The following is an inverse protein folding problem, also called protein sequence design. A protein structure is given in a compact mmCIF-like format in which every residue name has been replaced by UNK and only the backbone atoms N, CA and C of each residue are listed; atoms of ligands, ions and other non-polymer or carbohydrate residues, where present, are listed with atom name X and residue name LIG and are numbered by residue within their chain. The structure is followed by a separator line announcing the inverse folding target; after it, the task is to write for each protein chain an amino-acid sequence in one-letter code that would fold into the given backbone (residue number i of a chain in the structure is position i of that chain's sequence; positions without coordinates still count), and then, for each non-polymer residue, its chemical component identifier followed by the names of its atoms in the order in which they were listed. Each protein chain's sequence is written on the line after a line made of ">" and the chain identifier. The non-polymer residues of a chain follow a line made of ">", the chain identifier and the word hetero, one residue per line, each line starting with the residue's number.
data_IF_015398353584
#
_entry.id   IF_015398353584
#
_cell.length_a   1.000
_cell.length_b   1.000
_cell.length_c   1.000
_cell.angle_alpha   90.00
_cell.angle_beta   90.00
_cell.angle_gamma   90.00
#
_symmetry.space_group_name_H-M   'P 1'
#
loop_
_entity.id
_entity.type
_entity.pdbx_description
1 polymer ?
#
# COMPACT_ATOMS: atom_id res chain seq x y z
N UNK A 1 -24.74 -24.75 15.76
CA UNK A 1 -22.83 -25.18 14.88
C UNK A 1 -22.73 -26.54 13.87
N UNK A 2 -23.10 -25.28 12.84
CA UNK A 2 -22.79 -26.34 11.64
C UNK A 2 -21.51 -26.26 11.48
N UNK A 3 -20.79 -26.66 11.15
CA UNK A 3 -18.88 -26.95 11.12
C UNK A 3 -18.94 -27.69 9.16
N UNK A 4 -19.16 -26.78 8.54
CA UNK A 4 -18.80 -27.27 6.97
C UNK A 4 -17.81 -27.19 7.71
N UNK A 5 -17.05 -28.87 7.23
CA UNK A 5 -15.34 -28.83 6.91
C UNK A 5 -15.57 -28.27 4.97
N UNK A 6 -14.30 -27.49 4.65
CA UNK A 6 -14.01 -25.99 3.48
C UNK A 6 -12.94 -26.37 3.09
N UNK A 7 -12.58 -27.21 2.52
CA UNK A 7 -11.47 -26.88 1.20
C UNK A 7 -10.28 -26.88 1.26
N UNK A 8 -9.67 -26.98 2.55
CA UNK A 8 -7.90 -26.49 2.35
C UNK A 8 -7.21 -25.51 1.84
N UNK A 9 -8.20 -24.37 1.61
CA UNK A 9 -7.84 -22.63 1.43
C UNK A 9 -8.58 -21.71 2.27
N UNK A 10 -7.38 -20.99 2.54
CA UNK A 10 -8.02 -19.42 3.20
C UNK A 10 -7.79 -18.29 2.25
N UNK A 11 -9.21 -17.15 2.46
CA UNK A 11 -9.52 -16.73 1.68
C UNK A 11 -9.59 -15.29 2.47
N UNK A 12 -8.81 -14.23 1.90
CA UNK A 12 -7.71 -13.14 2.37
C UNK A 12 -8.72 -11.95 1.07
N UNK A 13 -9.01 -10.71 1.90
CA UNK A 13 -9.11 -9.75 1.04
C UNK A 13 -8.06 -8.88 1.56
N UNK A 14 -7.11 -8.22 0.85
CA UNK A 14 -6.13 -7.18 0.40
C UNK A 14 -5.82 -6.10 -0.50
N UNK A 15 -5.58 -4.99 -0.22
CA UNK A 15 -5.22 -3.95 -1.10
C UNK A 15 -3.64 -4.09 -1.79
N UNK A 16 -3.48 -4.65 -2.51
CA UNK A 16 -1.92 -4.73 -2.79
C UNK A 16 -1.63 -3.27 -3.65
N UNK A 17 -2.34 -2.82 -4.51
CA UNK A 17 -2.19 -1.63 -5.23
C UNK A 17 -2.95 -0.57 -4.59
N UNK A 18 -1.97 0.62 -3.99
CA UNK A 18 -2.54 1.88 -3.49
C UNK A 18 -1.74 2.89 -4.13
N UNK A 19 -2.77 3.74 -4.55
CA UNK A 19 -2.73 4.78 -5.29
C UNK A 19 -2.93 5.95 -4.21
N UNK A 20 -1.94 6.78 -4.18
CA UNK A 20 -1.74 8.45 -3.63
C UNK A 20 -2.33 9.18 -4.69
N UNK A 21 -3.32 10.16 -4.52
CA UNK A 21 -3.66 11.29 -5.48
C UNK A 21 -3.43 12.33 -4.75
N UNK A 22 -2.35 13.02 -4.55
CA UNK A 22 -1.93 14.29 -4.00
C UNK A 22 -2.05 15.47 -4.56
N UNK A 23 -2.84 16.72 -3.83
CA UNK A 23 -2.82 17.78 -4.33
C UNK A 23 -1.68 18.57 -3.51
N UNK A 24 -0.96 19.07 -4.49
CA UNK A 24 0.53 20.00 -4.26
C UNK A 24 0.07 21.45 -3.89
N UNK A 25 -0.89 21.87 -4.33
CA UNK A 25 -1.59 23.33 -4.18
C UNK A 25 -2.30 23.49 -3.12
N UNK A 26 -2.84 22.32 -1.98
CA UNK A 26 -4.06 22.46 -1.09
C UNK A 26 -3.25 23.29 -0.04
N UNK A 27 -4.31 24.31 0.12
CA UNK A 27 -4.75 24.80 1.53
C UNK A 27 -5.14 24.47 2.36
N UNK A 28 -5.83 23.37 2.27
CA UNK A 28 -6.80 23.03 3.66
C UNK A 28 -6.37 21.82 3.40
N UNK A 29 -6.52 20.90 4.63
CA UNK A 29 -6.22 19.21 4.92
C UNK A 29 -7.67 18.61 3.76
N UNK A 30 -8.62 19.31 4.03
CA UNK A 30 -9.89 18.77 3.12
C UNK A 30 -9.21 18.79 1.84
N UNK A 31 -8.40 19.28 1.21
CA UNK A 31 -7.92 19.32 -0.51
C UNK A 31 -6.92 18.94 -0.35
N UNK A 32 -6.25 17.87 0.33
CA UNK A 32 -4.86 17.45 0.41
C UNK A 32 -5.09 16.25 -0.74
N UNK A 33 -5.88 15.29 -0.91
CA UNK A 33 -6.91 14.73 -2.16
C UNK A 33 -6.68 13.13 -1.53
N UNK A 34 -6.79 12.25 -2.46
CA UNK A 34 -7.30 10.95 -1.91
C UNK A 34 -6.55 9.76 -2.02
N UNK A 35 -6.80 8.50 -1.06
CA UNK A 35 -5.82 7.60 -1.43
C UNK A 35 -6.83 6.36 -1.96
N UNK A 36 -6.66 5.69 -3.40
CA UNK A 36 -7.53 4.94 -3.45
C UNK A 36 -6.30 3.17 -2.69
N UNK A 37 -7.76 2.25 -2.81
CA UNK A 37 -7.20 1.22 -2.30
C UNK A 37 -7.89 0.14 -3.55
N UNK A 38 -7.02 -0.75 -4.29
CA UNK A 38 -7.57 -1.44 -5.22
C UNK A 38 -7.56 -3.01 -4.34
N UNK A 39 -8.71 -3.48 -4.03
CA UNK A 39 -9.36 -3.98 -3.08
C UNK A 39 -9.03 -5.58 -3.91
N UNK A 40 -8.22 -6.27 -3.56
CA UNK A 40 -8.10 -8.29 -4.56
C UNK A 40 -8.26 -9.11 -3.35
N UNK A 41 -9.68 -10.39 -3.81
CA UNK A 41 -9.31 -11.25 -3.01
C UNK A 41 -8.61 -12.59 -3.82
N UNK A 42 -7.92 -12.75 -2.59
CA UNK A 42 -6.37 -14.11 -2.57
C UNK A 42 -7.11 -14.80 -1.87
N UNK A 43 -7.15 -16.26 -2.78
CA UNK A 43 -7.23 -17.59 -2.38
C UNK A 43 -5.90 -18.40 -2.25
N UNK A 44 -5.75 -18.80 -0.88
CA UNK A 44 -4.43 -19.40 -1.23
C UNK A 44 -4.28 -20.50 -0.19
N UNK A 45 -3.49 -21.79 -0.75
CA UNK A 45 -4.01 -23.37 -0.54
C UNK A 45 -3.21 -23.48 0.97
N UNK A 46 -4.11 -24.05 2.04
CA UNK A 46 -3.45 -23.90 3.33
C UNK A 46 -2.83 -25.29 3.34
N UNK A 47 -1.35 -25.03 4.05
CA UNK A 47 -0.34 -25.81 4.33
C UNK A 47 0.61 -25.84 3.37
N UNK A 48 0.39 -25.46 2.17
CA UNK A 48 1.30 -25.29 0.94
C UNK A 48 3.05 -24.30 1.58
N UNK A 49 3.88 -24.58 1.39
CA UNK A 49 4.96 -24.21 1.72
C UNK A 49 6.35 -24.45 0.16
N UNK A 50 6.05 -23.66 -0.48
CA UNK A 50 5.36 -21.85 -0.54
C UNK A 50 3.94 -21.77 -0.60
N UNK A 51 3.89 -20.49 0.46
CA UNK A 51 2.36 -20.16 -0.31
C UNK A 51 2.01 -20.41 -1.55
N UNK A 52 1.00 -21.38 -1.92
CA UNK A 52 0.32 -21.55 -3.27
C UNK A 52 -0.77 -20.61 -3.29
N UNK A 53 -0.87 -19.79 -4.45
CA UNK A 53 -2.30 -18.68 -4.69
C UNK A 53 -2.51 -19.53 -5.87
N UNK A 54 -4.18 -19.79 -5.70
CA UNK A 54 -5.14 -20.59 -6.15
C UNK A 54 -5.74 -19.64 -7.39
N UNK A 55 -6.68 -18.80 -6.26
CA UNK A 55 -6.59 -17.37 -7.50
C UNK A 55 -5.91 -15.73 -6.84
N UNK A 56 -6.62 -14.73 -7.65
CA UNK A 56 -6.50 -13.51 -6.99
C UNK A 56 -7.42 -12.86 -8.21
N UNK A 57 -8.30 -11.96 -7.40
CA UNK A 57 -9.47 -11.51 -8.17
C UNK A 57 -9.54 -10.20 -7.28
N UNK A 58 -9.62 -8.97 -8.76
CA UNK A 58 -9.90 -8.06 -8.48
C UNK A 58 -11.19 -7.68 -8.23
N UNK A 59 -11.70 -6.87 -6.77
CA UNK A 59 -13.08 -6.96 -5.96
C UNK A 59 -13.29 -5.32 -6.30
N UNK A 60 -12.73 -4.08 -5.91
CA UNK A 60 -13.08 -2.61 -6.33
C UNK A 60 -12.01 -2.07 -5.47
N UNK A 61 -12.53 -0.66 -5.91
CA UNK A 61 -11.70 0.50 -4.87
C UNK A 61 -12.30 1.25 -4.15
N UNK A 62 -11.94 1.43 -3.28
CA UNK A 62 -11.85 1.97 -1.90
C UNK A 62 -11.38 3.32 -1.86
N UNK A 63 -11.67 4.53 -1.96
CA UNK A 63 -11.58 6.04 -1.96
C UNK A 63 -11.52 6.23 -0.32
N UNK A 64 -10.74 6.89 0.01
CA UNK A 64 -10.47 7.86 1.21
C UNK A 64 -9.60 8.92 1.33
N UNK A 65 -10.45 9.98 1.80
CA UNK A 65 -9.85 10.97 1.88
C UNK A 65 -8.98 11.54 2.96
N UNK A 66 -7.27 12.09 1.85
CA UNK A 66 -6.33 12.38 2.73
C UNK A 66 -6.31 12.96 4.28
N UNK A 67 -7.13 13.68 4.46
CA UNK A 67 -7.20 14.18 5.87
C UNK A 67 -7.85 13.31 6.69
N UNK A 68 -9.26 12.71 6.37
CA UNK A 68 -9.39 11.65 7.39
C UNK A 68 -8.92 10.18 7.55
N UNK A 69 -7.70 10.26 7.04
CA UNK A 69 -6.48 9.21 7.41
C UNK A 69 -5.58 10.29 7.73
N UNK A 70 -4.86 10.84 7.97
CA UNK A 70 -3.97 11.77 9.09
C UNK A 70 -4.86 11.92 10.27
N UNK A 71 -6.13 11.80 10.63
CA UNK A 71 -6.81 12.52 12.21
C UNK A 71 -6.69 10.67 12.54
N UNK A 72 -6.69 9.89 12.37
CA UNK A 72 -6.94 8.45 13.32
C UNK A 72 -5.45 7.60 13.64
N UNK A 73 -5.72 6.72 14.17
CA UNK A 73 -4.91 6.20 14.73
C UNK A 73 -4.25 4.76 14.38
N UNK A 74 -3.63 3.83 13.88
CA UNK A 74 -3.52 2.76 13.51
C UNK A 74 -2.82 1.59 13.74
N UNK A 75 -3.11 0.39 14.07
CA UNK A 75 -2.20 -0.09 14.40
C UNK A 75 -0.79 -1.18 13.30
N UNK A 76 0.42 -1.02 13.66
CA UNK A 76 1.44 -1.20 12.58
C UNK A 76 1.52 -2.42 13.22
N UNK A 77 1.92 -3.71 12.22
CA UNK A 77 2.72 -4.93 12.30
C UNK A 77 3.94 -5.31 11.72
N UNK A 78 4.72 -4.99 12.50
CA UNK A 78 6.16 -5.30 11.79
C UNK A 78 6.11 -7.03 11.18
N UNK A 79 5.91 -7.03 9.78
CA UNK A 79 6.30 -8.57 9.16
C UNK A 79 7.11 -9.13 9.57
N UNK A 80 8.42 -9.05 9.91
CA UNK A 80 9.57 -9.82 10.40
C UNK A 80 9.25 -10.04 11.61
N UNK A 81 9.20 -9.55 13.00
CA UNK A 81 8.27 -9.72 13.81
C UNK A 81 7.50 -9.72 15.14
N UNK A 82 6.68 -9.37 13.94
CA UNK A 82 5.22 -9.54 14.59
C UNK A 82 4.76 -8.45 15.18
N UNK A 83 5.37 -7.85 15.79
CA UNK A 83 5.66 -6.44 16.91
C UNK A 83 4.79 -5.94 16.16
N UNK A 84 3.96 -4.71 17.17
CA UNK A 84 2.72 -3.97 16.76
C UNK A 84 2.49 -2.90 17.75
N UNK A 85 2.63 -1.58 16.81
CA UNK A 85 2.85 -0.30 17.08
C UNK A 85 1.61 0.22 16.80
N UNK A 86 1.39 0.97 17.74
CA UNK A 86 -0.07 2.27 17.60
C UNK A 86 0.88 3.59 17.15
N UNK A 87 0.31 3.73 15.85
CA UNK A 87 1.34 5.24 15.15
C UNK A 87 -0.10 5.75 14.47
N UNK A 88 -0.08 7.33 14.78
CA UNK A 88 -0.91 8.66 14.17
C UNK A 88 -0.84 8.21 12.99
N UNK A 89 -1.75 8.73 11.92
CA UNK A 89 -1.82 8.23 10.44
C UNK A 89 -1.30 9.76 10.12
N UNK A 90 -0.62 10.58 10.39
CA UNK A 90 0.45 11.96 9.57
C UNK A 90 1.80 11.36 9.84
N UNK A 91 1.94 10.50 11.22
CA UNK A 91 2.90 9.88 11.20
C UNK A 91 3.90 8.83 9.82
N UNK A 92 2.73 8.08 9.54
CA UNK A 92 2.71 7.39 8.37
C UNK A 92 2.99 8.36 7.25
N UNK A 93 1.65 9.41 7.20
CA UNK A 93 2.06 10.61 5.91
C UNK A 93 3.35 10.62 5.56
N UNK A 94 3.80 11.47 7.03
CA UNK A 94 5.42 11.61 6.55
C UNK A 94 6.48 10.70 5.92
N UNK A 95 6.35 9.62 6.61
CA UNK A 95 6.98 8.11 6.14
C UNK A 95 7.01 7.91 4.75
N UNK A 96 5.80 8.03 4.11
CA UNK A 96 5.44 7.66 2.83
C UNK A 96 5.80 8.92 2.11
N UNK A 97 5.53 10.15 2.48
CA UNK A 97 6.55 11.10 1.98
C UNK A 97 7.75 11.27 1.75
N UNK A 98 8.48 10.83 2.48
CA UNK A 98 10.16 11.01 2.65
C UNK A 98 10.54 10.01 1.66
N UNK A 99 9.91 8.54 1.80
CA UNK A 99 10.34 7.19 0.54
C UNK A 99 9.60 8.05 -0.47
N UNK A 100 8.61 8.61 -0.94
CA UNK A 100 8.50 9.06 -2.42
C UNK A 100 9.36 10.17 -2.65
N UNK A 101 9.62 11.32 -2.01
CA UNK A 101 10.69 12.65 -2.29
C UNK A 101 12.48 12.12 -2.32
N UNK A 102 12.57 10.94 -1.38
CA UNK A 102 13.92 9.97 -1.94
C UNK A 102 13.92 9.18 -3.27
N UNK A 103 13.04 8.84 -3.53
CA UNK A 103 12.60 7.36 -4.47
C UNK A 103 12.76 8.89 -5.92
N UNK A 104 12.06 9.74 -5.95
CA UNK A 104 12.23 11.14 -6.78
C UNK A 104 13.80 11.46 -6.90
N UNK A 105 14.22 11.79 -6.06
CA UNK A 105 15.37 12.54 -6.14
C UNK A 105 16.79 11.51 -6.68
N UNK A 106 16.56 10.09 -6.28
CA UNK A 106 16.75 9.11 -6.71
C UNK A 106 17.10 8.98 -8.73
N UNK A 107 15.60 9.16 -9.05
CA UNK A 107 15.32 8.87 -10.71
C UNK A 107 15.55 10.41 -11.13
N UNK A 108 15.53 11.60 -10.23
CA UNK A 108 15.90 12.46 -11.45
C UNK A 108 17.36 12.54 -11.22
N UNK A 109 18.15 11.72 -10.84
CA UNK A 109 19.75 11.70 -10.66
C UNK A 109 20.46 10.84 -12.04
N UNK A 110 19.28 9.97 -12.83
CA UNK A 110 19.53 8.66 -13.51
C UNK A 110 19.78 9.41 -15.06
N UNK A 111 19.22 10.58 -15.22
CA UNK A 111 19.42 11.55 -16.48
C UNK A 111 20.84 11.93 -17.00
N UNK A 112 22.02 11.54 -16.36
CA UNK A 112 23.74 11.87 -16.81
C UNK A 112 23.83 10.57 -17.62
N UNK A 113 23.74 10.09 -18.51
CA UNK A 113 23.92 9.13 -19.68
C UNK A 113 25.28 10.05 -20.19
N UNK A 114 26.51 10.14 -20.75
CA UNK A 114 27.87 10.74 -21.25
C UNK A 114 26.84 10.56 -22.59
N UNK A 115 26.88 12.09 -23.43
CA UNK A 115 26.73 11.67 -24.65
C UNK A 115 28.27 11.31 -25.20
N UNK A 116 28.50 10.06 -26.21
CA UNK A 116 29.03 9.64 -26.70
C UNK A 116 29.63 11.01 -28.27
N UNK A 117 30.63 11.95 -28.10
CA UNK A 117 31.08 12.60 -29.40
C UNK A 117 30.97 10.99 -30.20
N UNK A 118 30.84 11.45 -31.39
CA UNK A 118 30.85 10.97 -32.45
C UNK A 118 32.21 11.45 -33.18
N UNK A 119 33.01 10.72 -33.78
CA UNK A 119 34.04 10.85 -34.40
C UNK A 119 33.92 11.08 -35.78
#
# INVERSE_FOLDING_TARGET
>A
MITMQGLGTTTELVAPNIAVKWNPTAATAEQLGTVDFAIEKIVTRDGSDPLFVVSRDFVSVISAQIADLLAGDYTVTNPATGEQTVEPGWKLMAMIKAVVDHRLQLAGTEEALPQVAED
#
